data_IF_471990652837
#
_entry.id   IF_471990652837
#
_cell.length_a   1.000
_cell.length_b   1.000
_cell.length_c   1.000
_cell.angle_alpha   90.00
_cell.angle_beta   90.00
_cell.angle_gamma   90.00
#
_symmetry.space_group_name_H-M   'P 1'
#
loop_
_entity.id
_entity.type
_entity.pdbx_description
1 polymer ?
#
# COMPACT_ATOMS: atom_id res chain seq x y z
N UNK A 1 -2.30 31.93 15.13
CA UNK A 1 -2.67 31.27 14.65
C UNK A 1 -3.51 30.36 15.09
N UNK A 2 -4.60 29.34 14.84
CA UNK A 2 -5.34 28.32 15.66
C UNK A 2 -5.03 27.11 15.69
N UNK A 3 -5.33 26.40 16.22
CA UNK A 3 -4.92 24.72 16.00
C UNK A 3 -4.78 24.10 14.15
N UNK A 4 -5.95 24.12 13.81
CA UNK A 4 -6.89 23.91 12.70
C UNK A 4 -5.40 24.20 11.33
N UNK A 5 -4.95 25.85 11.74
CA UNK A 5 -4.29 26.76 10.56
C UNK A 5 -2.98 26.38 10.44
N UNK A 6 -2.49 25.99 11.91
CA UNK A 6 -1.29 25.16 12.22
C UNK A 6 -0.92 23.49 11.39
N UNK A 7 -1.87 23.05 11.71
CA UNK A 7 -1.96 21.71 11.07
C UNK A 7 -2.06 21.99 9.55
N UNK A 8 -3.10 22.33 9.06
CA UNK A 8 -2.99 22.88 7.37
C UNK A 8 -1.46 23.51 6.91
N UNK A 9 -0.64 24.12 7.50
CA UNK A 9 0.45 24.92 7.01
C UNK A 9 1.32 23.08 7.18
N UNK A 10 1.23 22.80 8.28
CA UNK A 10 2.29 21.30 8.38
C UNK A 10 1.78 20.78 7.19
N UNK A 11 0.80 20.39 6.73
CA UNK A 11 0.56 19.42 5.91
C UNK A 11 1.16 19.80 4.58
N UNK A 12 1.20 21.49 4.20
CA UNK A 12 1.09 21.93 2.89
C UNK A 12 3.39 21.95 2.50
N UNK A 13 4.00 22.21 3.98
CA UNK A 13 5.14 21.78 3.92
C UNK A 13 5.50 20.31 4.07
N UNK A 14 5.34 19.38 4.15
CA UNK A 14 5.27 17.65 3.21
C UNK A 14 5.61 17.87 2.03
N UNK A 15 7.01 17.59 1.55
CA UNK A 15 7.62 17.04 -0.05
C UNK A 15 6.87 15.94 -0.37
N UNK A 16 6.11 16.37 -0.88
CA UNK A 16 4.84 15.54 -1.18
C UNK A 16 5.90 14.45 -2.63
N UNK A 17 7.02 15.28 -3.88
CA UNK A 17 7.52 14.05 -4.57
C UNK A 17 8.28 12.86 -4.19
N UNK A 18 9.15 12.65 -2.78
CA UNK A 18 9.50 11.79 -1.86
C UNK A 18 8.67 10.73 -1.31
N UNK A 19 7.66 11.46 -0.55
CA UNK A 19 6.08 10.91 -0.38
C UNK A 19 5.51 9.78 -1.44
N UNK A 20 5.24 10.33 -2.50
CA UNK A 20 5.15 9.29 -3.50
C UNK A 20 5.50 8.34 -4.05
N UNK A 21 7.15 9.32 -4.33
CA UNK A 21 8.09 7.78 -4.69
C UNK A 21 8.52 6.85 -3.56
N UNK A 22 8.52 7.38 -1.97
CA UNK A 22 8.59 6.20 -1.22
C UNK A 22 7.33 5.20 -1.13
N UNK A 23 6.11 5.94 -0.84
CA UNK A 23 4.94 5.29 -0.94
C UNK A 23 4.50 3.99 -2.57
N UNK A 24 5.07 4.27 -3.65
CA UNK A 24 5.02 3.68 -4.71
C UNK A 24 6.13 2.72 -4.93
N UNK A 25 7.27 2.70 -4.13
CA UNK A 25 8.45 1.87 -3.64
C UNK A 25 7.63 0.62 -2.96
N UNK A 26 6.64 0.59 -1.23
CA UNK A 26 6.39 0.32 -0.82
C UNK A 26 5.65 -0.29 -1.22
N UNK A 27 4.74 0.12 -2.01
CA UNK A 27 3.42 -0.07 -2.68
C UNK A 27 3.72 -1.52 -4.02
N UNK A 28 4.75 -0.88 -4.84
CA UNK A 28 5.50 -2.44 -5.55
C UNK A 28 6.10 -3.48 -4.38
N UNK A 29 6.93 -2.90 -3.40
CA UNK A 29 7.80 -4.25 -3.29
C UNK A 29 6.19 -5.22 -1.96
N UNK A 30 5.00 -4.84 -1.59
CA UNK A 30 4.16 -5.25 -1.19
C UNK A 30 3.34 -6.11 -2.07
N UNK A 31 3.34 -5.06 -3.30
CA UNK A 31 2.40 -6.28 -4.19
C UNK A 31 2.77 -7.20 -4.90
N UNK A 32 3.77 -7.19 -5.75
CA UNK A 32 5.05 -8.17 -5.86
C UNK A 32 4.84 -9.33 -4.62
N UNK A 33 5.43 -8.90 -2.79
CA UNK A 33 5.67 -10.17 -2.24
C UNK A 33 4.04 -10.90 -2.64
N UNK A 34 3.27 -10.14 -2.18
CA UNK A 34 1.36 -10.99 -2.85
C UNK A 34 1.32 -11.61 -3.81
N UNK A 35 1.67 -11.25 -4.58
CA UNK A 35 1.90 -11.91 -5.93
C UNK A 35 2.89 -13.29 -6.30
N UNK A 36 3.68 -13.30 -5.50
CA UNK A 36 5.19 -14.36 -5.36
C UNK A 36 4.68 -15.25 -4.12
N UNK A 37 4.59 -14.57 -2.90
CA UNK A 37 4.37 -15.33 -1.37
C UNK A 37 2.94 -14.98 -1.07
N UNK A 38 1.85 -15.22 -1.76
CA UNK A 38 0.58 -14.84 -1.28
C UNK A 38 0.50 -15.54 -0.03
N UNK A 39 0.68 -17.07 0.21
CA UNK A 39 0.29 -17.80 1.54
C UNK A 39 1.08 -17.20 2.33
N UNK A 40 2.44 -16.42 2.20
CA UNK A 40 2.93 -15.45 3.71
C UNK A 40 2.06 -14.46 3.39
N UNK A 41 1.89 -13.64 2.97
CA UNK A 41 0.71 -12.23 2.83
C UNK A 41 -0.58 -12.73 3.75
N UNK A 42 -1.08 -13.58 3.42
CA UNK A 42 -2.24 -14.27 4.16
C UNK A 42 -1.91 -14.97 5.16
N UNK A 43 -0.60 -15.47 5.97
CA UNK A 43 -0.41 -15.38 7.28
C UNK A 43 -0.03 -14.06 8.20
N UNK A 44 0.32 -13.15 7.42
CA UNK A 44 1.02 -12.17 8.09
C UNK A 44 -0.64 -11.41 7.89
N UNK A 45 -1.48 -11.51 7.22
CA UNK A 45 -2.95 -11.19 7.62
C UNK A 45 -3.46 -11.50 8.60
N UNK A 46 -3.26 -12.75 8.53
CA UNK A 46 -3.81 -13.48 10.01
C UNK A 46 -2.88 -13.18 11.31
N UNK A 47 -1.98 -13.13 11.56
CA UNK A 47 -1.46 -12.95 12.82
C UNK A 47 -1.66 -11.25 12.99
N UNK A 48 -1.41 -10.76 11.90
CA UNK A 48 -2.13 -8.90 12.44
C UNK A 48 -3.52 -8.96 12.62
N UNK A 49 -4.55 -9.74 12.51
CA UNK A 49 -6.22 -9.65 13.27
C UNK A 49 -6.13 -10.43 14.12
N UNK A 50 -5.26 -11.91 14.48
CA UNK A 50 -5.22 -12.23 15.53
C UNK A 50 -4.98 -11.18 16.94
N UNK A 51 -3.91 -9.73 16.49
CA UNK A 51 -3.67 -9.06 17.65
C UNK A 51 -4.53 -8.45 17.85
N UNK A 52 -5.68 -7.71 17.15
CA UNK A 52 -6.91 -7.29 17.55
C UNK A 52 -8.15 -8.26 18.01
N UNK A 53 -7.62 -9.06 18.37
CA UNK A 53 -8.79 -10.62 18.98
C UNK A 53 -9.59 -10.79 17.61
N UNK A 54 -9.32 -10.44 16.60
CA UNK A 54 -10.11 -11.16 15.54
C UNK A 54 -10.16 -12.49 14.80
N UNK A 55 -10.00 -13.40 15.00
CA UNK A 55 -9.43 -14.55 14.15
C UNK A 55 -10.12 -14.84 12.94
N UNK A 56 -9.43 -14.43 11.87
CA UNK A 56 -9.64 -14.80 10.18
C UNK A 56 -9.56 -16.13 9.70
N UNK A 57 -10.20 -16.93 9.47
CA UNK A 57 -9.99 -18.29 8.92
C UNK A 57 -10.32 -18.46 7.10
N UNK A 58 -9.96 -19.14 6.08
CA UNK A 58 -9.76 -18.81 4.93
C UNK A 58 -10.80 -19.94 4.82
N UNK A 59 -12.11 -19.74 4.12
CA UNK A 59 -13.13 -20.39 3.78
C UNK A 59 -13.07 -21.22 2.95
N UNK A 60 -11.83 -20.79 1.77
CA UNK A 60 -10.87 -21.65 0.63
C UNK A 60 -9.93 -20.88 0.59
N UNK A 61 -8.80 -21.72 0.93
CA UNK A 61 -7.97 -21.96 0.40
C UNK A 61 -7.13 -21.19 -0.56
N UNK A 62 -7.93 -22.04 -1.80
CA UNK A 62 -7.63 -21.71 -2.93
C UNK A 62 -7.99 -20.65 -3.90
N UNK A 63 -9.09 -20.18 -3.37
CA UNK A 63 -9.44 -18.73 -3.83
C UNK A 63 -9.06 -17.50 -2.89
N UNK A 64 -8.38 -17.60 -1.62
CA UNK A 64 -7.50 -16.92 -1.08
C UNK A 64 -6.17 -16.36 -1.72
N UNK A 65 -5.79 -17.75 -2.04
CA UNK A 65 -4.34 -17.16 -3.08
C UNK A 65 -4.47 -16.97 -4.21
N UNK A 66 -6.03 -16.95 -4.87
CA UNK A 66 -6.32 -16.33 -6.36
C UNK A 66 -6.21 -14.94 -6.16
N UNK A 67 -7.07 -14.48 -4.95
CA UNK A 67 -7.63 -13.32 -4.83
C UNK A 67 -6.31 -12.55 -4.14
N UNK A 68 -6.02 -12.62 -3.49
CA UNK A 68 -4.16 -12.45 -2.92
C UNK A 68 -3.30 -11.73 -3.51
N UNK A 69 -3.26 -12.94 -5.34
CA UNK A 69 -2.40 -12.54 -6.19
C UNK A 69 -3.27 -11.26 -7.19
N UNK A 70 -4.60 -11.65 -7.58
CA UNK A 70 -5.25 -10.39 -7.74
C UNK A 70 -5.11 -8.93 -7.24
N UNK A 71 -4.86 -9.09 -5.84
CA UNK A 71 -4.83 -7.96 -4.78
C UNK A 71 -3.58 -7.31 -5.76
N UNK A 72 -2.33 -7.98 -5.44
CA UNK A 72 -0.98 -7.58 -5.76
C UNK A 72 -0.97 -7.60 -6.71
N UNK A 73 -1.50 -7.63 -7.96
CA UNK A 73 -1.56 -7.26 -9.20
C UNK A 73 -2.38 -5.93 -9.51
N UNK A 74 -3.09 -5.90 -8.51
CA UNK A 74 -4.24 -4.21 -8.79
C UNK A 74 -3.13 -3.18 -7.80
N UNK A 75 -2.28 -3.63 -6.58
CA UNK A 75 -1.72 -2.47 -6.03
C UNK A 75 -0.39 -2.22 -6.79
N UNK A 76 0.54 -3.03 -7.71
CA UNK A 76 1.36 -3.20 -8.21
C UNK A 76 1.40 -2.47 -9.31
N UNK A 77 0.22 -2.51 -9.94
CA UNK A 77 -0.37 -1.56 -11.24
C UNK A 77 -0.22 -0.22 -10.98
N UNK A 78 -1.77 -0.06 -9.37
CA UNK A 78 -1.74 1.70 -8.65
C UNK A 78 0.12 2.06 -8.05
N UNK A 79 1.07 1.34 -8.04
CA UNK A 79 2.32 2.15 -7.11
C UNK A 79 2.81 2.24 -8.59
N UNK A 80 2.90 1.60 -9.31
CA UNK A 80 4.21 1.93 -10.88
C UNK A 80 3.36 2.87 -11.31
N UNK A 81 1.53 3.35 -11.40
CA UNK A 81 1.09 4.76 -12.40
C UNK A 81 1.52 5.62 -11.68
N UNK A 82 1.23 5.41 -10.48
CA UNK A 82 1.05 6.67 -9.27
C UNK A 82 2.93 6.90 -9.25
N UNK A 83 4.14 6.17 -9.62
CA UNK A 83 5.39 6.36 -9.83
C UNK A 83 5.89 6.91 -10.98
N UNK A 84 4.95 6.69 -11.99
CA UNK A 84 5.32 7.20 -13.66
C UNK A 84 4.80 8.98 -13.08
N UNK A 85 3.37 8.83 -12.95
CA UNK A 85 3.04 10.19 -12.69
C UNK A 85 3.46 11.21 -11.28
N UNK A 86 4.39 10.57 -10.57
CA UNK A 86 5.12 11.38 -9.47
C UNK A 86 5.54 11.68 -10.43
N UNK A 87 6.54 11.74 -11.02
CA UNK A 87 8.34 11.55 -12.19
C UNK A 87 8.19 12.53 -13.18
N UNK A 88 6.88 12.29 -13.99
CA UNK A 88 6.11 12.83 -15.62
C UNK A 88 6.11 14.14 -15.16
N UNK A 89 5.03 14.70 -13.84
CA UNK A 89 4.56 15.83 -13.87
C UNK A 89 5.33 17.01 -13.21
N UNK A 90 5.51 17.86 -14.05
CA UNK A 90 5.84 19.09 -14.18
C UNK A 90 5.81 19.80 -12.99
N UNK A 91 4.48 19.32 -12.17
CA UNK A 91 4.39 20.35 -10.78
C UNK A 91 5.03 19.48 -9.34
N UNK A 92 6.08 18.59 -10.12
CA UNK A 92 6.89 17.83 -9.01
C UNK A 92 8.25 18.27 -9.56
N UNK A 93 8.62 18.45 -10.65
CA UNK A 93 10.10 18.29 -10.97
C UNK A 93 10.36 19.81 -11.51
#
# INVERSE_FOLDING_TARGET
MSAFESLVYWLMTIPTLPVFIMFSFFGIAIGSTMIIKPSLAIEIQKRFYARINWRIEPISMAKELRNTKLMGCLLLTFAIATLILALTNKSFV
#
